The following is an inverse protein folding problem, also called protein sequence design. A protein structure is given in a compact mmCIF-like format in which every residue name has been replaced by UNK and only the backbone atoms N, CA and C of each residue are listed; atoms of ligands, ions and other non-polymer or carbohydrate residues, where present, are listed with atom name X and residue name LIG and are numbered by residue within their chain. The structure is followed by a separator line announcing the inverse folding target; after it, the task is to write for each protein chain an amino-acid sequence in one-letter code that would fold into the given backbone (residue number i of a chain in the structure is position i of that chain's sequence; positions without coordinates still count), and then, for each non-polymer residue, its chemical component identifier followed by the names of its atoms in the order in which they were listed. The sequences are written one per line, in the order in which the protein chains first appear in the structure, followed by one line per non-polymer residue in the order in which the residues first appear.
data_IF_302949816095
#
_entry.id   IF_302949816095
#
_cell.length_a   1.000
_cell.length_b   1.000
_cell.length_c   1.000
_cell.angle_alpha   90.00
_cell.angle_beta   90.00
_cell.angle_gamma   90.00
#
_symmetry.space_group_name_H-M   'P 1'
#
loop_
_entity.id
_entity.type
_entity.pdbx_description
1 polymer ?
#
# COMPACT_ATOMS: atom_id res chain seq x y z
N UNK A 1 6.51 39.20 10.65
CA UNK A 1 6.13 37.21 10.37
C UNK A 1 6.53 37.30 9.26
N UNK A 2 7.72 36.03 8.72
CA UNK A 2 7.75 35.98 7.85
C UNK A 2 6.91 34.03 7.50
N UNK A 3 5.78 34.39 5.96
CA UNK A 3 5.52 32.76 6.09
C UNK A 3 6.03 32.07 6.15
N UNK A 4 5.63 30.59 6.94
CA UNK A 4 6.52 29.64 6.73
C UNK A 4 6.51 29.00 5.42
N UNK A 5 8.27 29.15 4.85
CA UNK A 5 8.51 28.90 3.92
C UNK A 5 8.40 26.80 3.94
N UNK A 6 7.31 26.79 3.05
CA UNK A 6 8.02 25.04 3.31
C UNK A 6 9.43 24.33 2.57
N UNK A 7 9.73 23.77 3.45
CA UNK A 7 11.28 23.49 2.98
C UNK A 7 11.56 22.20 2.05
N UNK A 8 10.24 22.18 1.47
CA UNK A 8 9.57 21.02 0.22
C UNK A 8 9.44 22.30 -1.03
N UNK A 9 10.24 23.07 -1.25
CA UNK A 9 10.39 23.79 -2.30
C UNK A 9 11.68 23.26 -3.50
N UNK A 10 11.38 22.42 -4.44
CA UNK A 10 12.15 21.55 -5.41
C UNK A 10 13.43 22.68 -5.89
N UNK A 11 14.37 21.93 -5.53
CA UNK A 11 15.06 22.80 -7.14
C UNK A 11 15.35 21.71 -7.94
N UNK A 12 15.32 22.50 -9.07
CA UNK A 12 14.77 21.59 -10.55
C UNK A 12 15.73 20.35 -11.02
N UNK A 13 15.42 19.52 -11.69
CA UNK A 13 16.28 18.42 -12.22
C UNK A 13 16.15 17.67 -11.64
N UNK A 14 16.84 16.40 -12.22
CA UNK A 14 17.21 15.08 -11.98
C UNK A 14 17.61 14.92 -10.60
N UNK A 15 17.89 16.08 -9.71
CA UNK A 15 18.22 15.76 -8.42
C UNK A 15 16.74 15.83 -7.74
N UNK A 16 15.91 16.97 -8.19
CA UNK A 16 14.12 16.11 -7.54
C UNK A 16 13.66 14.62 -7.73
N UNK A 17 14.17 13.71 -9.01
CA UNK A 17 14.43 12.80 -8.89
C UNK A 17 14.66 11.66 -7.94
N UNK A 18 16.22 11.73 -7.83
CA UNK A 18 16.81 11.12 -7.01
C UNK A 18 16.70 11.46 -5.53
N UNK A 19 15.90 12.79 -4.66
CA UNK A 19 15.38 12.89 -3.98
C UNK A 19 13.81 12.26 -3.64
N UNK A 20 13.07 12.23 -4.89
CA UNK A 20 11.89 11.61 -4.49
C UNK A 20 11.79 10.16 -4.48
N UNK A 21 13.32 9.41 -5.02
CA UNK A 21 13.52 8.66 -4.92
C UNK A 21 13.41 7.69 -3.60
N UNK A 22 14.67 9.29 -3.34
CA UNK A 22 14.92 8.37 -1.92
C UNK A 22 13.40 8.92 -0.60
N UNK A 23 12.44 10.06 -0.63
CA UNK A 23 11.77 9.63 0.29
C UNK A 23 11.02 8.51 -0.16
N UNK A 24 10.65 8.22 -1.10
CA UNK A 24 10.03 6.62 -1.46
C UNK A 24 10.81 5.56 -0.58
N UNK A 25 11.68 5.36 -0.69
CA UNK A 25 12.51 4.15 -0.11
C UNK A 25 12.58 4.75 1.38
N UNK A 26 12.75 5.78 2.00
CA UNK A 26 12.34 6.09 3.71
C UNK A 26 11.12 5.51 4.09
N UNK A 27 9.78 5.86 3.19
CA UNK A 27 8.51 5.68 3.45
C UNK A 27 8.61 4.23 3.79
N UNK A 28 8.80 3.40 2.72
CA UNK A 28 8.89 1.53 2.64
C UNK A 28 9.23 1.15 3.62
N UNK A 29 10.45 1.75 4.15
CA UNK A 29 11.99 1.27 5.18
C UNK A 29 10.96 1.54 6.27
N UNK A 30 9.94 3.20 6.82
CA UNK A 30 9.31 3.19 7.67
C UNK A 30 8.28 1.87 7.64
N UNK A 31 7.60 1.90 6.73
CA UNK A 31 6.54 1.36 7.01
C UNK A 31 7.02 -0.59 7.33
N UNK A 32 8.20 -1.08 6.60
CA UNK A 32 8.62 -2.40 7.20
C UNK A 32 8.71 -2.48 8.43
N UNK A 33 9.28 -1.09 8.87
CA UNK A 33 9.61 -1.12 10.54
C UNK A 33 8.54 -0.81 11.59
N UNK A 34 7.58 -0.36 11.12
CA UNK A 34 6.65 -0.13 12.07
C UNK A 34 5.45 -1.07 12.24
N UNK A 35 4.87 -0.90 10.93
CA UNK A 35 3.96 -1.63 10.42
C UNK A 35 3.74 -3.11 10.20
N UNK A 36 3.47 -3.76 11.32
CA UNK A 36 3.14 -5.23 11.03
C UNK A 36 2.42 -5.70 9.88
N UNK A 37 1.47 -5.54 9.83
CA UNK A 37 0.21 -5.86 8.40
C UNK A 37 0.82 -5.18 7.51
N UNK A 38 1.53 -4.48 7.03
CA UNK A 38 2.75 -4.42 5.42
C UNK A 38 3.60 -5.88 5.39
N UNK A 39 4.14 -5.63 6.67
CA UNK A 39 5.16 -7.11 6.39
C UNK A 39 3.88 -8.22 6.59
N UNK A 40 2.87 -8.57 6.98
CA UNK A 40 2.54 -9.57 6.67
C UNK A 40 1.92 -9.94 4.79
N UNK A 41 1.60 -8.57 5.05
CA UNK A 41 0.75 -8.09 3.02
C UNK A 41 2.13 -8.83 2.10
N UNK A 42 3.38 -7.87 2.87
CA UNK A 42 4.27 -7.77 1.62
C UNK A 42 4.85 -9.15 1.64
N UNK A 43 4.58 -10.57 2.72
CA UNK A 43 5.06 -11.92 2.60
C UNK A 43 4.00 -12.42 1.51
N UNK A 44 2.87 -12.25 1.49
CA UNK A 44 1.91 -12.66 0.78
C UNK A 44 1.89 -11.71 -0.67
N UNK A 45 2.43 -10.96 -0.76
CA UNK A 45 2.83 -11.13 -2.32
C UNK A 45 3.78 -11.34 -3.31
N UNK A 46 4.98 -11.31 -1.65
CA UNK A 46 6.06 -11.93 -2.88
C UNK A 46 5.77 -13.43 -3.07
N UNK A 47 5.06 -14.36 -1.99
CA UNK A 47 4.59 -15.84 -2.48
C UNK A 47 3.57 -15.85 -3.49
N UNK A 48 2.55 -15.20 -3.69
CA UNK A 48 1.78 -15.21 -4.37
C UNK A 48 2.05 -14.31 -5.91
N UNK A 49 2.91 -13.36 -5.70
CA UNK A 49 3.73 -13.08 -7.08
C UNK A 49 5.18 -14.42 -7.47
N UNK A 50 5.33 -15.17 -6.83
CA UNK A 50 6.35 -16.38 -7.56
C UNK A 50 5.15 -17.10 -8.12
N UNK A 51 4.23 -17.47 -7.43
CA UNK A 51 3.48 -18.43 -7.88
C UNK A 51 2.47 -18.04 -8.61
N UNK A 52 1.91 -16.76 -9.09
CA UNK A 52 1.68 -16.03 -10.30
C UNK A 52 2.27 -16.18 -11.33
N UNK A 53 3.68 -16.67 -11.30
CA UNK A 53 4.65 -16.63 -12.10
C UNK A 53 4.77 -17.69 -12.57
N UNK A 54 4.81 -18.45 -12.14
CA UNK A 54 5.22 -19.87 -12.19
C UNK A 54 3.34 -20.80 -12.63
N UNK A 55 2.57 -20.21 -12.23
CA UNK A 55 1.28 -20.66 -12.99
C UNK A 55 1.10 -20.57 -14.46
N UNK A 56 0.63 -21.62 -15.46
CA UNK A 56 0.71 -21.78 -16.91
C UNK A 56 -0.49 -21.15 -17.28
N UNK A 57 -0.66 -19.38 -16.99
CA UNK A 57 -1.67 -18.62 -16.90
C UNK A 57 -1.09 -17.26 -18.40
N UNK A 58 -2.36 -16.62 -18.70
CA UNK A 58 -1.78 -15.85 -19.90
C UNK A 58 -1.00 -14.58 -19.10
N UNK A 59 -0.28 -13.96 -19.47
CA UNK A 59 0.38 -13.02 -19.10
C UNK A 59 -0.29 -11.69 -18.68
N UNK A 60 -1.27 -11.45 -19.07
CA UNK A 60 -2.22 -10.31 -18.43
C UNK A 60 -2.95 -11.24 -17.67
N UNK A 61 -3.55 -12.27 -16.93
CA UNK A 61 -3.44 -13.05 -16.09
C UNK A 61 -2.46 -12.87 -14.59
N UNK A 62 -1.59 -13.36 -15.05
CA UNK A 62 -0.60 -12.98 -14.35
C UNK A 62 0.04 -11.06 -13.46
N UNK A 63 -0.06 -10.90 -14.41
CA UNK A 63 -0.47 -9.02 -13.99
C UNK A 63 -1.59 -8.81 -13.18
N UNK A 64 -2.50 -9.15 -13.60
CA UNK A 64 -3.21 -9.29 -12.47
C UNK A 64 -3.36 -9.66 -11.42
N UNK A 65 -3.46 -10.77 -11.39
CA UNK A 65 -3.13 -11.85 -10.20
C UNK A 65 -1.84 -10.85 -8.99
N UNK A 66 -0.52 -10.25 -9.72
CA UNK A 66 0.53 -9.80 -8.89
C UNK A 66 -0.10 -8.63 -8.65
N UNK A 67 -0.83 -7.35 -9.82
CA UNK A 67 -1.29 -6.02 -9.61
C UNK A 67 -2.63 -6.47 -8.30
N UNK A 68 -3.31 -7.18 -8.08
CA UNK A 68 -4.21 -7.00 -6.85
C UNK A 68 -3.47 -6.75 -5.60
N UNK A 69 -2.13 -7.89 -5.56
CA UNK A 69 -1.81 -8.21 -4.18
C UNK A 69 -0.59 -6.95 -4.30
N UNK A 70 -0.09 -6.17 -5.39
CA UNK A 70 0.52 -4.78 -5.07
C UNK A 70 -0.84 -3.60 -4.43
N UNK A 71 -1.71 -3.67 -5.22
CA UNK A 71 -2.53 -2.89 -4.61
C UNK A 71 -3.30 -2.81 -3.02
N UNK A 72 -3.08 -3.90 -2.60
CA UNK A 72 -3.22 -4.53 -1.20
C UNK A 72 -2.34 -3.43 -0.52
N UNK A 73 -0.75 -3.81 -0.85
CA UNK A 73 0.02 -2.86 -0.19
C UNK A 73 -0.05 -1.30 -0.64
N UNK A 74 -0.26 -1.24 -1.70
CA UNK A 74 -0.68 0.31 -1.81
C UNK A 74 -1.63 0.99 -0.91
N UNK A 75 -2.58 0.96 -0.78
CA UNK A 75 -3.92 0.97 0.15
C UNK A 75 -3.15 0.68 2.03
N UNK A 76 -2.92 -0.39 1.99
CA UNK A 76 -2.15 -0.44 2.97
C UNK A 76 -1.22 1.04 3.91
N UNK A 77 -0.07 1.37 2.42
CA UNK A 77 0.72 2.01 2.71
C UNK A 77 -0.17 3.87 2.82
N UNK A 78 -1.35 4.08 2.52
CA UNK A 78 -2.13 4.62 2.19
C UNK A 78 -2.91 4.75 3.35
N UNK A 79 -3.33 3.94 3.96
CA UNK A 79 -3.79 3.27 5.70
C UNK A 79 -3.05 3.86 7.01
N UNK A 80 -1.63 3.09 7.10
CA UNK A 80 -0.84 3.80 7.81
C UNK A 80 -0.54 5.48 7.36
N UNK A 81 0.05 5.74 6.48
CA UNK A 81 0.12 7.61 6.57
C UNK A 81 -1.47 8.30 6.56
N UNK A 82 -2.81 7.98 6.73
CA UNK A 82 -3.29 8.44 7.02
C UNK A 82 -3.70 8.19 8.81
N UNK A 83 -3.05 7.17 9.26
CA UNK A 83 -3.16 6.86 11.06
C UNK A 83 -2.19 7.90 11.21
N UNK A 84 -0.70 7.90 10.81
CA UNK A 84 -0.12 8.86 11.21
C UNK A 84 -0.42 10.10 11.16
N UNK A 85 -0.82 10.93 10.36
CA UNK A 85 -1.51 11.70 9.93
C UNK A 85 -3.00 12.22 11.67
N UNK A 86 -3.65 11.13 11.45
CA UNK A 86 -4.99 11.32 12.54
C UNK A 86 -4.30 11.34 13.74
N UNK A 87 -2.80 10.75 13.96
CA UNK A 87 -2.36 10.27 15.65
C UNK A 87 -1.33 11.56 15.75
N UNK A 88 -1.14 12.45 14.98
CA UNK A 88 -0.85 13.31 15.10
C UNK A 88 -1.48 14.95 15.83
N UNK A 89 -2.55 14.70 14.97
CA UNK A 89 -3.66 15.98 15.52
C UNK A 89 -4.34 15.71 16.84
N UNK A 90 -4.49 14.48 17.50
CA UNK A 90 -4.89 14.00 18.83
C UNK A 90 -4.85 12.88 18.92
N UNK A 91 -4.09 12.19 20.15
CA UNK A 91 -4.04 11.36 20.86
C UNK A 91 -5.08 11.00 21.78
N UNK A 92 -6.18 11.77 21.59
CA UNK A 92 -7.66 11.66 22.52
C UNK A 92 -8.58 10.59 21.65
N UNK A 93 -9.38 10.13 22.42
CA UNK A 93 -10.51 9.40 21.80
C UNK A 93 -12.09 10.26 21.05
N UNK A 94 -11.50 10.87 19.73
CA UNK A 94 -12.13 11.93 19.20
C UNK A 94 -13.42 10.63 18.23
N UNK A 95 -14.51 11.05 18.10
CA UNK A 95 -15.66 10.20 17.18
C UNK A 95 -14.59 10.19 15.53
N UNK A 96 -14.60 11.37 15.04
CA UNK A 96 -13.92 11.30 13.81
C UNK A 96 -12.54 11.02 13.72
N UNK A 97 -11.53 10.87 14.43
CA UNK A 97 -10.73 9.95 14.57
C UNK A 97 -10.95 8.53 14.15
N UNK A 98 -11.94 8.36 15.15
CA UNK A 98 -12.10 6.75 14.89
C UNK A 98 -12.69 6.52 13.18
N UNK A 99 -13.73 7.04 13.33
CA UNK A 99 -13.51 7.00 11.94
C UNK A 99 -12.98 7.48 11.12
N UNK A 100 -12.08 8.01 10.53
CA UNK A 100 -11.18 8.03 9.87
C UNK A 100 -10.12 6.55 9.41
N UNK A 101 -10.30 6.15 10.66
CA UNK A 101 -8.87 4.54 10.72
C UNK A 101 -9.93 3.54 10.71
N UNK A 102 -11.35 3.76 11.11
CA UNK A 102 -11.92 2.65 10.82
C UNK A 102 -12.38 2.42 8.78
N UNK A 103 -12.17 3.47 8.32
CA UNK A 103 -12.61 3.86 7.08
C UNK A 103 -11.17 3.45 6.36
N UNK A 104 -10.31 3.91 6.37
CA UNK A 104 -8.76 3.16 6.07
C UNK A 104 -8.29 1.35 6.45
N UNK A 105 -8.47 1.33 7.37
CA UNK A 105 -8.60 -0.33 7.47
C UNK A 105 -9.73 -0.63 6.32
N UNK A 106 -10.83 -0.87 6.86
CA UNK A 106 -12.38 -0.98 5.59
C UNK A 106 -12.00 -0.96 4.35
N UNK A 107 -11.02 0.48 3.59
CA UNK A 107 -10.29 0.15 2.35
C UNK A 107 -9.11 -0.91 2.46
N UNK A 108 -8.30 -1.24 2.85
CA UNK A 108 -7.34 -2.58 3.03
C UNK A 108 -8.38 -3.39 2.62
N UNK A 109 -9.56 -4.12 3.80
CA UNK A 109 -10.03 -4.98 3.57
C UNK A 109 -10.90 -5.30 2.40
N UNK A 110 -11.23 -4.02 1.64
CA UNK A 110 -12.11 -4.79 0.29
C UNK A 110 -10.89 -4.74 -0.81
N UNK A 111 -9.30 -4.46 -0.61
CA UNK A 111 -8.82 -4.68 -1.45
C UNK A 111 -8.47 -6.08 -1.34
N UNK A 112 -8.31 -6.89 0.08
CA UNK A 112 -8.36 -8.05 0.33
C UNK A 112 -9.18 -8.83 -0.57
N UNK A 113 -10.40 -8.82 -0.11
CA UNK A 113 -11.51 -9.27 -0.99
C UNK A 113 -11.37 -9.30 -2.20
N UNK A 114 -11.08 -8.30 -2.78
CA UNK A 114 -10.43 -8.07 -4.55
C UNK A 114 -9.86 -9.03 -4.64
N UNK A 115 -8.55 -8.66 -3.46
CA UNK A 115 -7.30 -9.96 -4.65
C UNK A 115 -8.03 -11.34 -4.09
N UNK A 116 -8.70 -12.03 -3.25
CA UNK A 116 -9.18 -13.09 -2.93
C UNK A 116 -9.81 -13.60 -4.31
N UNK A 117 -11.03 -12.70 -4.88
CA UNK A 117 -12.08 -12.87 -5.94
C UNK A 117 -11.48 -13.42 -6.73
N UNK A 118 -10.38 -12.33 -7.35
CA UNK A 118 -9.66 -12.36 -8.53
C UNK A 118 -8.58 -13.29 -9.02
N UNK A 119 -8.06 -13.99 -7.11
CA UNK A 119 -7.14 -15.13 -7.99
C UNK A 119 -8.06 -16.50 -7.82
N UNK A 120 -9.30 -16.24 -6.84
CA UNK A 120 -10.32 -17.54 -7.10
C UNK A 120 -10.98 -17.60 -8.71
N UNK A 121 -10.92 -16.42 -9.41
CA UNK A 121 -12.13 -16.76 -10.56
C UNK A 121 -10.51 -17.10 -11.49
N UNK A 122 -9.36 -16.82 -11.59
CA UNK A 122 -8.45 -17.24 -12.07
C UNK A 122 -8.17 -18.58 -12.39
N UNK A 123 -7.62 -18.83 -10.96
CA UNK A 123 -7.65 -20.70 -10.61
C UNK A 123 -8.69 -21.31 -10.82
N UNK A 124 -10.06 -21.05 -10.73
CA UNK A 124 -11.17 -21.39 -11.54
C UNK A 124 -11.07 -21.92 -12.40
N UNK A 125 -11.00 -20.94 -13.38
CA UNK A 125 -11.18 -21.27 -15.07
C UNK A 125 -9.69 -22.01 -15.32
N UNK A 126 -8.55 -21.50 -14.46
CA UNK A 126 -7.01 -22.39 -15.12
C UNK A 126 -7.70 -23.71 -14.12
N UNK A 127 -8.51 -24.57 -13.59
CA UNK A 127 -8.11 -26.10 -13.41
C UNK A 127 -9.78 -27.07 -13.42
N UNK A 128 -11.20 -25.69 -13.52
CA UNK A 128 -11.91 -26.42 -13.84
C UNK A 128 -12.77 -25.62 -15.48
#
# INVERSE_FOLDING_TARGET
MEPPVSQFKSKSGLKRIVSALRYSIDGLRSAWRHEHAFRQEMLLFVIGAVVALALPVSAFQRLVLIGVLLLVLIVELINSALEAVVDRISLERHPLSKNAKDLGSAAVLLTCVLACATWAVVLFNRFY
#
